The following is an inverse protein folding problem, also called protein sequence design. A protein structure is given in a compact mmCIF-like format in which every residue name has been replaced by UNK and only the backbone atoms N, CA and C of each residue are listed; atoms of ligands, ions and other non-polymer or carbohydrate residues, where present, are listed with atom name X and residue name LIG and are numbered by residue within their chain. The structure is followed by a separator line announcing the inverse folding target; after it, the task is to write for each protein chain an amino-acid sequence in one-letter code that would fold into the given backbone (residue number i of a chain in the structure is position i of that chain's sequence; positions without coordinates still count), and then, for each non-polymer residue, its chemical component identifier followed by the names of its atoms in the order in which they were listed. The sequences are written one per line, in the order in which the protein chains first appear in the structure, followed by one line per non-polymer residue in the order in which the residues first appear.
data_IF_005677737019
#
_entry.id   IF_005677737019
#
_cell.length_a   1.000
_cell.length_b   1.000
_cell.length_c   1.000
_cell.angle_alpha   90.00
_cell.angle_beta   90.00
_cell.angle_gamma   90.00
#
_symmetry.space_group_name_H-M   'P 1'
#
loop_
_entity.id
_entity.type
_entity.pdbx_description
1 polymer ?
#
# COMPACT_ATOMS: atom_id res chain seq x y z
N UNK A 1 26.25 23.67 -13.05
CA UNK A 1 24.65 23.89 -13.24
C UNK A 1 24.13 23.19 -12.44
N UNK A 2 23.55 23.29 -11.61
CA UNK A 2 22.27 21.65 -11.12
C UNK A 2 21.48 21.81 -12.03
N UNK A 3 20.80 20.55 -13.00
CA UNK A 3 20.01 19.86 -13.63
C UNK A 3 18.92 20.46 -12.34
N UNK A 4 18.07 21.63 -12.81
CA UNK A 4 16.64 21.90 -12.29
C UNK A 4 15.55 20.34 -12.65
N UNK A 5 16.08 19.03 -12.24
CA UNK A 5 15.00 17.84 -12.25
C UNK A 5 13.69 18.63 -12.04
N UNK A 6 12.85 18.86 -13.13
CA UNK A 6 11.15 19.39 -13.21
C UNK A 6 10.68 18.21 -12.44
N UNK A 7 10.39 18.88 -10.46
CA UNK A 7 9.41 18.10 -10.05
C UNK A 7 7.85 18.49 -10.24
N UNK A 8 7.10 17.72 -10.38
CA UNK A 8 5.63 18.10 -11.25
C UNK A 8 5.11 17.55 -9.82
N UNK A 9 3.60 17.80 -9.73
CA UNK A 9 2.41 17.08 -9.18
C UNK A 9 1.51 16.38 -10.19
N UNK A 10 1.42 15.76 -9.71
CA UNK A 10 0.62 13.89 -10.56
C UNK A 10 -0.12 14.21 -9.83
N UNK A 11 -1.78 14.05 -10.44
CA UNK A 11 -3.15 13.17 -10.00
C UNK A 11 -2.57 11.66 -9.73
N UNK A 12 -2.94 11.87 -9.03
CA UNK A 12 -2.38 10.01 -8.95
C UNK A 12 -4.27 9.39 -8.13
N UNK A 13 -4.91 9.87 -8.24
CA UNK A 13 -6.82 9.51 -7.63
C UNK A 13 -7.17 8.03 -8.64
N UNK A 14 -6.75 7.81 -9.86
CA UNK A 14 -6.87 6.55 -10.63
C UNK A 14 -5.86 5.69 -9.43
N UNK A 15 -5.06 5.35 -9.62
CA UNK A 15 -4.29 4.93 -8.92
C UNK A 15 -4.25 3.99 -7.49
N UNK A 16 -4.80 5.48 -7.15
CA UNK A 16 -5.39 4.90 -5.54
C UNK A 16 -6.68 4.15 -5.37
N UNK A 17 -7.49 4.06 -6.41
CA UNK A 17 -8.42 3.42 -6.90
C UNK A 17 -7.95 1.79 -7.13
N UNK A 18 -7.09 2.05 -7.68
CA UNK A 18 -6.30 0.59 -8.61
C UNK A 18 -5.68 -0.02 -7.63
N UNK A 19 -4.97 0.80 -6.16
CA UNK A 19 -4.25 0.51 -5.33
C UNK A 19 -5.26 -0.33 -4.14
N UNK A 20 -6.77 0.22 -4.11
CA UNK A 20 -7.43 -0.28 -3.21
C UNK A 20 -8.19 -1.60 -4.23
N UNK A 21 -8.33 -1.76 -4.90
CA UNK A 21 -8.94 -2.91 -5.37
C UNK A 21 -7.98 -4.12 -5.55
N UNK A 22 -7.07 -3.83 -5.55
CA UNK A 22 -5.57 -4.59 -5.47
C UNK A 22 -5.72 -5.56 -4.29
N UNK A 23 -5.97 -4.43 -3.30
CA UNK A 23 -5.65 -4.76 -1.79
C UNK A 23 -7.39 -5.29 -1.70
N UNK A 24 -8.11 -5.09 -1.95
CA UNK A 24 -9.62 -5.65 -1.86
C UNK A 24 -9.34 -7.32 -2.33
N UNK A 25 -9.36 -7.83 -3.85
CA UNK A 25 -8.63 -8.61 -4.33
C UNK A 25 -7.78 -9.78 -3.77
N UNK A 26 -6.81 -9.32 -2.81
CA UNK A 26 -5.76 -9.85 -2.35
C UNK A 26 -6.17 -10.58 -1.15
N UNK A 27 -6.98 -9.67 -0.19
CA UNK A 27 -7.43 -10.00 0.85
C UNK A 27 -8.61 -10.56 0.60
N UNK A 28 -9.52 -10.76 -0.26
CA UNK A 28 -10.57 -11.64 -0.16
C UNK A 28 -9.51 -13.05 -1.11
N UNK A 29 -9.44 -12.86 -1.86
CA UNK A 29 -8.71 -14.53 -2.33
C UNK A 29 -7.99 -15.24 -1.69
N UNK A 30 -7.33 -14.62 -1.18
CA UNK A 30 -6.37 -15.18 -0.39
C UNK A 30 -6.48 -15.25 1.39
N UNK A 31 -6.06 -16.20 1.82
CA UNK A 31 -6.47 -16.20 3.69
C UNK A 31 -5.14 -16.45 3.77
N UNK A 32 -4.04 -16.63 3.45
CA UNK A 32 -2.81 -16.19 3.91
C UNK A 32 -2.23 -14.66 4.01
N UNK A 33 -1.34 -14.40 5.02
CA UNK A 33 -1.16 -13.13 5.17
C UNK A 33 0.04 -12.35 4.26
N UNK A 34 -0.77 -11.48 4.18
CA UNK A 34 -0.35 -10.34 2.58
C UNK A 34 0.58 -9.47 3.65
N UNK A 35 1.46 -9.79 2.84
CA UNK A 35 2.41 -8.25 3.48
C UNK A 35 2.12 -6.93 2.59
N UNK A 36 2.46 -5.88 2.64
CA UNK A 36 2.69 -4.79 2.10
C UNK A 36 3.56 -4.87 1.03
N UNK A 37 4.62 -5.22 0.96
CA UNK A 37 5.27 -5.70 -0.53
C UNK A 37 4.57 -6.52 -1.70
N UNK A 38 3.98 -7.87 -1.06
CA UNK A 38 3.12 -8.09 -2.22
C UNK A 38 2.17 -7.48 -2.54
N UNK A 39 1.84 -6.36 -2.23
CA UNK A 39 0.64 -5.59 -2.80
C UNK A 39 1.38 -4.36 -3.53
N UNK A 40 2.64 -3.83 -3.08
CA UNK A 40 3.63 -3.15 -3.91
C UNK A 40 3.82 -4.01 -5.37
N UNK A 41 3.77 -5.29 -5.07
CA UNK A 41 4.80 -6.34 -6.51
C UNK A 41 4.02 -6.27 -7.34
N UNK A 42 2.28 -6.80 -6.81
CA UNK A 42 0.96 -6.66 -7.97
C UNK A 42 1.02 -5.25 -8.75
N UNK A 43 1.26 -4.27 -7.77
CA UNK A 43 0.91 -2.58 -8.06
C UNK A 43 1.46 -2.42 -9.27
N UNK A 44 3.44 -2.65 -9.03
CA UNK A 44 4.27 -2.41 -9.51
C UNK A 44 3.99 -3.11 -11.44
N UNK A 45 3.77 -4.61 -11.43
CA UNK A 45 3.46 -4.80 -12.74
C UNK A 45 2.13 -4.37 -13.42
N UNK A 46 1.70 -3.34 -12.96
CA UNK A 46 1.02 -2.55 -14.04
C UNK A 46 1.90 -1.08 -14.23
N UNK A 47 2.75 -1.24 -14.33
CA UNK A 47 3.82 -0.04 -14.91
C UNK A 47 3.50 1.57 -14.04
N UNK A 48 3.63 1.51 -12.81
CA UNK A 48 4.31 2.26 -11.66
C UNK A 48 5.23 2.19 -10.79
N UNK A 49 5.73 3.39 -10.73
CA UNK A 49 7.47 3.69 -10.19
C UNK A 49 6.98 3.05 -8.58
N UNK A 50 8.07 1.94 -8.03
CA UNK A 50 7.85 1.20 -6.66
C UNK A 50 7.97 2.10 -5.71
N UNK A 51 8.82 3.09 -5.55
CA UNK A 51 8.15 4.44 -4.42
C UNK A 51 7.16 4.57 -4.43
N UNK A 52 6.47 5.55 -5.63
CA UNK A 52 5.07 5.70 -6.04
C UNK A 52 3.70 4.98 -5.30
N UNK A 53 4.27 3.44 -5.26
CA UNK A 53 3.30 2.08 -5.09
C UNK A 53 3.16 2.35 -3.70
N UNK A 54 4.54 2.26 -2.91
CA UNK A 54 4.52 2.42 -1.28
C UNK A 54 3.98 3.63 -0.55
N UNK A 55 4.13 4.80 -1.03
CA UNK A 55 3.69 5.98 -0.77
C UNK A 55 2.34 6.04 -0.80
N UNK A 56 1.66 5.64 -1.93
CA UNK A 56 0.01 5.67 -1.78
C UNK A 56 -0.41 4.48 -0.57
N UNK A 57 0.29 3.57 -1.10
CA UNK A 57 -0.15 2.13 0.01
C UNK A 57 0.27 2.80 1.71
N UNK A 58 0.80 3.47 2.10
CA UNK A 58 1.16 3.93 3.08
C UNK A 58 0.40 5.29 3.81
N UNK A 59 0.19 5.58 2.85
CA UNK A 59 -0.93 7.28 2.80
C UNK A 59 -2.47 6.34 2.65
N UNK A 60 -3.09 5.48 2.31
CA UNK A 60 -3.92 4.69 2.71
C UNK A 60 -4.60 3.90 4.08
N UNK A 61 -3.12 3.26 4.28
CA UNK A 61 -3.12 2.91 6.19
C UNK A 61 -3.38 3.95 6.78
N UNK A 62 -2.94 4.55 6.86
CA UNK A 62 -2.21 6.32 7.76
C UNK A 62 -3.97 6.82 7.60
N UNK A 63 -4.76 6.96 6.69
CA UNK A 63 -6.09 7.44 6.32
C UNK A 63 -7.33 6.65 6.85
N UNK A 64 -6.89 5.25 7.56
CA UNK A 64 -7.44 4.08 7.74
C UNK A 64 -8.42 3.59 6.91
N UNK A 65 -8.10 3.88 5.66
CA UNK A 65 -8.78 3.23 4.31
C UNK A 65 -8.40 1.50 4.23
N UNK A 66 -6.82 1.29 4.68
CA UNK A 66 -6.59 -0.04 4.46
C UNK A 66 -6.29 -0.23 6.04
N UNK A 67 -6.62 -2.00 6.37
CA UNK A 67 -6.83 -2.11 7.93
C UNK A 67 -5.30 -2.78 7.20
N UNK A 68 -4.21 -2.23 8.67
CA UNK A 68 -3.54 -3.00 8.57
C UNK A 68 -2.66 -3.60 10.10
N UNK A 69 -2.48 -4.67 10.45
CA UNK A 69 -2.34 -5.38 11.49
C UNK A 69 -0.67 -6.02 11.87
N UNK A 70 -0.32 -5.49 13.41
CA UNK A 70 1.10 -6.26 13.60
C UNK A 70 0.74 -7.79 14.02
N UNK A 71 1.83 -8.43 13.20
CA UNK A 71 1.72 -9.63 13.60
C UNK A 71 2.91 -10.51 14.48
N UNK A 72 3.21 -10.63 15.47
CA UNK A 72 4.16 -11.43 16.34
C UNK A 72 4.01 -13.14 15.81
N UNK A 73 5.65 -13.22 15.42
CA UNK A 73 5.26 -14.74 15.26
C UNK A 73 6.94 -15.45 16.14
N UNK A 74 6.63 -16.42 16.79
CA UNK A 74 7.48 -17.07 17.28
C UNK A 74 8.21 -17.67 15.96
N UNK A 75 9.58 -17.45 15.58
CA UNK A 75 10.50 -18.21 15.01
C UNK A 75 10.42 -19.56 15.01
N UNK A 76 11.13 -20.36 13.82
CA UNK A 76 10.78 -21.71 13.83
C UNK A 76 12.33 -22.67 14.30
N UNK A 77 12.98 -21.31 14.28
CA UNK A 77 13.72 -21.95 15.07
C UNK A 77 14.22 -21.42 17.01
N UNK A 78 14.98 -21.90 17.04
CA UNK A 78 15.25 -22.14 19.08
C UNK A 78 15.37 -21.21 19.61
N UNK A 79 15.33 -19.46 18.92
CA UNK A 79 15.82 -18.08 18.94
C UNK A 79 14.94 -17.82 20.03
N UNK A 80 15.73 -16.71 20.81
CA UNK A 80 14.99 -15.74 22.10
C UNK A 80 14.00 -15.05 21.95
N UNK A 81 14.01 -14.38 20.37
CA UNK A 81 13.30 -12.90 20.23
C UNK A 81 12.21 -13.58 19.42
N UNK A 82 11.23 -12.40 18.90
CA UNK A 82 9.91 -12.78 18.55
C UNK A 82 10.19 -11.84 16.91
N UNK A 83 9.79 -12.19 15.71
CA UNK A 83 9.73 -11.80 14.86
C UNK A 83 8.46 -10.80 14.73
N UNK A 84 8.73 -9.75 13.94
CA UNK A 84 7.76 -8.67 13.93
C UNK A 84 7.14 -8.81 12.38
N UNK A 85 5.71 -8.55 11.94
CA UNK A 85 5.54 -8.57 10.82
C UNK A 85 3.86 -7.19 10.85
N UNK A 86 4.43 -7.10 9.45
CA UNK A 86 3.11 -5.73 9.21
C UNK A 86 2.44 -6.92 8.50
N UNK A 87 1.15 -6.83 8.42
CA UNK A 87 0.45 -7.29 7.46
C UNK A 87 -0.81 -6.50 6.76
N UNK A 88 -1.17 -6.73 5.70
CA UNK A 88 -2.99 -6.45 5.50
C UNK A 88 -3.85 -7.18 5.74
N UNK A 89 -4.72 -6.51 6.18
CA UNK A 89 -5.77 -7.49 6.95
C UNK A 89 -7.21 -7.23 5.64
N UNK A 90 -7.93 -6.06 5.70
CA UNK A 90 -8.69 -5.80 5.10
C UNK A 90 -8.94 -4.57 4.11
N UNK A 91 -9.62 -4.09 3.22
CA UNK A 91 -10.56 -2.83 3.03
C UNK A 91 -11.21 -2.39 4.55
N UNK A 92 -11.60 -1.01 4.37
CA UNK A 92 -12.90 -0.42 4.97
C UNK A 92 -13.87 -0.70 4.17
N UNK A 93 -15.46 -0.48 4.80
CA UNK A 93 -16.49 -0.78 4.41
C UNK A 93 -16.97 0.11 3.19
N UNK A 94 -16.32 1.49 3.30
CA UNK A 94 -16.72 2.27 2.23
C UNK A 94 -15.35 3.16 1.78
N UNK A 95 -13.93 2.33 1.54
CA UNK A 95 -12.73 3.01 1.54
C UNK A 95 -12.66 3.57 0.20
N UNK A 96 -13.62 3.16 -0.89
CA UNK A 96 -13.42 3.68 -2.18
C UNK A 96 -14.07 4.74 -2.43
N UNK A 97 -15.25 4.99 -2.06
CA UNK A 97 -16.25 6.11 -2.04
C UNK A 97 -15.23 7.08 -1.04
N UNK A 98 -14.76 6.81 0.15
CA UNK A 98 -13.94 7.66 0.93
C UNK A 98 -13.12 8.40 -0.04
N UNK A 99 -11.81 7.54 -0.60
CA UNK A 99 -10.89 8.00 -1.21
C UNK A 99 -11.14 8.88 -2.42
N UNK A 100 -12.30 8.35 -3.38
CA UNK A 100 -12.75 9.27 -4.43
C UNK A 100 -13.20 10.93 -3.90
N UNK A 101 -13.48 11.04 -2.86
CA UNK A 101 -13.81 12.79 -2.42
C UNK A 101 -12.81 13.25 -2.12
N UNK A 102 -11.17 12.61 -1.67
CA UNK A 102 -10.19 13.10 -1.60
C UNK A 102 -9.20 13.24 -2.29
N UNK A 103 -8.83 15.04 -2.64
CA UNK A 103 -7.74 15.06 -3.51
C UNK A 103 -6.15 14.28 -3.30
N UNK A 104 -5.66 13.51 -4.52
CA UNK A 104 -4.50 12.38 -3.92
C UNK A 104 -3.68 13.34 -5.52
N UNK A 105 -2.63 13.49 -4.59
CA UNK A 105 -1.70 14.40 -5.86
C UNK A 105 -0.34 14.06 -5.16
N UNK A 106 0.89 13.90 -5.95
CA UNK A 106 2.30 13.66 -5.40
C UNK A 106 3.02 14.24 -6.29
N UNK A 107 3.96 14.68 -5.50
CA UNK A 107 5.50 15.45 -6.27
C UNK A 107 5.91 13.94 -6.80
N UNK A 108 6.31 14.35 -8.06
CA UNK A 108 7.68 13.44 -8.88
C UNK A 108 8.46 13.72 -9.56
N UNK A 109 9.74 13.52 -9.24
CA UNK A 109 10.86 14.30 -9.72
C UNK A 109 11.49 12.78 -10.80
#
# INVERSE_FOLDING_TARGET
MRNKENVRLVDASTKVLEMLNIVETLTTQFEHQIIPEDVVSVFNCVNTIRFMAQIILYNLVVKGLIQQELLLQKPRENTSYLILHTIIVSLEEEAKSQAALQEWSYWVR
#
